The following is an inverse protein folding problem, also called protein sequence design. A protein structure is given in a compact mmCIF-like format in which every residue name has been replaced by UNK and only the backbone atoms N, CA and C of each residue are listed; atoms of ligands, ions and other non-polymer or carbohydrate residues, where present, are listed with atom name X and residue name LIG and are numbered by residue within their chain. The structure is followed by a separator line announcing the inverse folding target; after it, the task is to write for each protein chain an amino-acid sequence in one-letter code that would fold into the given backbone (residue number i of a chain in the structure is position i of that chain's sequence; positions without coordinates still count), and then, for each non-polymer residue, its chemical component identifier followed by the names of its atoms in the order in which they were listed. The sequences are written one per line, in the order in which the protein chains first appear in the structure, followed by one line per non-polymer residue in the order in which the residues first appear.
data_IF_231380816384
#
_entry.id   IF_231380816384
#
_cell.length_a   1.000
_cell.length_b   1.000
_cell.length_c   1.000
_cell.angle_alpha   90.00
_cell.angle_beta   90.00
_cell.angle_gamma   90.00
#
_symmetry.space_group_name_H-M   'P 1'
#
loop_
_entity.id
_entity.type
_entity.pdbx_description
1 polymer ?
#
# COMPACT_ATOMS: atom_id res chain seq x y z
N UNK A 1 -4.11 -3.45 4.03
CA UNK A 1 -2.88 -3.20 5.31
C UNK A 1 -1.91 -2.38 4.74
N UNK A 2 -1.85 -2.46 2.93
CA UNK A 2 -0.51 -1.58 2.47
C UNK A 2 -1.00 -0.35 2.16
N UNK A 3 -2.38 -0.08 1.97
CA UNK A 3 -2.94 1.40 2.28
C UNK A 3 -2.71 1.89 2.89
N UNK A 4 -3.25 1.32 4.14
CA UNK A 4 -2.79 1.89 5.30
C UNK A 4 -1.71 2.25 5.89
N UNK A 5 -0.87 1.52 5.41
CA UNK A 5 1.15 1.90 5.31
C UNK A 5 0.97 3.22 4.41
N UNK A 6 0.67 3.39 3.19
CA UNK A 6 1.14 4.43 2.45
C UNK A 6 0.19 5.56 2.74
N UNK A 7 -0.95 6.03 3.27
CA UNK A 7 -1.79 6.39 4.01
C UNK A 7 -1.40 7.45 5.30
N UNK A 8 -1.04 6.16 5.89
CA UNK A 8 -0.72 6.82 7.42
C UNK A 8 0.93 7.35 7.33
N UNK A 9 2.16 6.93 6.13
CA UNK A 9 3.27 7.61 6.21
C UNK A 9 2.89 9.23 5.58
N UNK A 10 1.97 9.06 4.24
CA UNK A 10 1.51 10.30 3.91
C UNK A 10 1.54 11.22 4.67
N UNK A 11 0.23 11.47 5.23
CA UNK A 11 -0.52 11.83 6.09
C UNK A 11 0.75 12.52 7.42
N UNK A 12 1.30 11.65 8.24
CA UNK A 12 2.74 11.95 8.94
C UNK A 12 3.66 12.90 8.37
N UNK A 13 4.12 12.81 6.98
CA UNK A 13 5.37 13.59 6.64
C UNK A 13 4.46 14.60 6.29
N UNK A 14 3.75 14.81 5.35
CA UNK A 14 2.61 16.27 5.27
C UNK A 14 2.58 17.03 6.30
N UNK A 15 1.98 16.73 7.68
CA UNK A 15 1.96 17.06 8.97
C UNK A 15 3.12 17.57 9.97
N UNK A 16 4.25 17.26 8.97
CA UNK A 16 5.64 17.91 9.68
C UNK A 16 5.85 16.50 10.39
N UNK A 17 5.89 15.57 10.17
CA UNK A 17 6.45 14.56 11.62
C UNK A 17 6.63 13.20 10.30
N UNK A 18 8.35 13.59 10.51
CA UNK A 18 8.91 12.88 9.55
C UNK A 18 8.88 11.29 10.09
N UNK A 19 8.25 10.01 9.40
CA UNK A 19 8.74 8.77 9.75
C UNK A 19 8.72 8.18 8.60
N UNK A 20 9.27 6.77 8.67
CA UNK A 20 9.46 5.98 7.37
C UNK A 20 8.38 5.09 7.21
N UNK A 21 8.07 4.84 5.86
CA UNK A 21 7.62 3.70 5.07
C UNK A 21 6.57 2.68 6.01
N UNK A 22 7.58 1.95 6.85
CA UNK A 22 7.72 0.65 7.18
C UNK A 22 7.76 1.17 8.79
N UNK A 23 6.87 0.79 9.61
CA UNK A 23 6.97 0.70 11.08
C UNK A 23 8.09 -0.22 11.48
N UNK A 24 8.95 0.10 12.23
CA UNK A 24 9.98 -0.58 12.79
C UNK A 24 9.24 -1.76 13.55
N UNK A 25 10.19 -2.78 13.59
CA UNK A 25 11.50 -2.88 12.73
C UNK A 25 11.51 -3.04 11.20
N UNK A 26 10.30 -2.98 10.77
CA UNK A 26 10.27 -3.34 9.22
C UNK A 26 10.91 -2.49 7.95
N UNK A 27 11.63 -2.95 6.61
CA UNK A 27 12.23 -2.58 6.40
C UNK A 27 11.73 -3.04 4.79
N UNK A 28 12.43 -2.57 3.81
CA UNK A 28 12.35 -2.92 2.39
C UNK A 28 13.20 -4.79 1.95
N UNK A 29 14.22 -4.44 2.82
CA UNK A 29 15.19 -5.81 3.06
C UNK A 29 14.00 -7.05 3.88
N UNK A 30 12.71 -6.66 4.58
CA UNK A 30 11.88 -7.74 5.45
C UNK A 30 10.54 -7.77 5.54
N UNK A 31 9.86 -6.83 4.24
CA UNK A 31 8.68 -6.38 4.47
C UNK A 31 7.94 -7.36 4.50
N UNK A 32 8.28 -9.10 4.10
CA UNK A 32 7.52 -10.10 3.98
C UNK A 32 7.00 -10.62 5.58
N UNK A 33 8.20 -10.08 6.09
CA UNK A 33 7.73 -10.74 7.53
C UNK A 33 6.32 -10.05 8.22
N UNK A 34 6.32 -8.67 7.82
CA UNK A 34 5.13 -7.98 7.96
C UNK A 34 3.90 -8.13 7.69
N UNK A 35 3.97 -8.67 5.57
CA UNK A 35 3.22 -9.35 5.33
C UNK A 35 2.50 -10.46 6.22
N UNK A 36 3.25 -11.64 6.44
CA UNK A 36 2.62 -12.47 7.47
C UNK A 36 2.48 -12.63 8.49
N UNK A 37 2.26 -10.84 9.16
CA UNK A 37 2.06 -10.47 10.33
C UNK A 37 0.59 -9.78 9.90
N UNK A 38 0.22 -9.71 8.78
CA UNK A 38 -0.96 -8.84 7.87
C UNK A 38 -2.20 -9.98 8.45
N UNK A 39 -1.42 -11.31 7.59
CA UNK A 39 -2.17 -12.32 7.13
C UNK A 39 -2.61 -12.87 8.57
N UNK A 40 -1.76 -13.11 9.60
CA UNK A 40 -2.35 -13.59 11.00
C UNK A 40 -3.10 -12.31 11.34
N UNK A 41 -3.33 -11.09 11.31
CA UNK A 41 -4.15 -10.13 11.97
C UNK A 41 -5.51 -10.70 11.37
N UNK A 42 -5.97 -10.42 10.10
CA UNK A 42 -7.05 -11.14 8.91
C UNK A 42 -7.30 -12.40 9.12
N UNK A 43 -6.84 -13.27 9.64
CA UNK A 43 -7.33 -14.85 9.40
C UNK A 43 -8.52 -14.96 10.02
N UNK A 44 -9.36 -14.14 11.05
CA UNK A 44 -10.80 -14.19 11.04
C UNK A 44 -11.62 -13.44 10.80
N UNK A 45 -10.85 -12.86 9.40
CA UNK A 45 -12.15 -11.80 8.81
C UNK A 45 -12.62 -12.27 7.39
N UNK A 46 -13.67 -12.30 7.94
CA UNK A 46 -14.62 -13.03 6.75
C UNK A 46 -14.14 -12.28 5.06
N UNK A 47 -14.51 -13.21 4.13
CA UNK A 47 -14.08 -12.34 2.55
C UNK A 47 -14.94 -11.55 2.66
N UNK A 48 -16.71 -10.88 2.97
CA UNK A 48 -16.99 -9.95 2.84
C UNK A 48 -16.70 -8.88 3.71
N UNK A 49 -16.02 -8.73 4.74
CA UNK A 49 -15.42 -8.15 5.81
C UNK A 49 -14.18 -7.03 5.49
N UNK A 50 -13.28 -8.04 4.15
CA UNK A 50 -12.18 -7.58 3.64
C UNK A 50 -12.10 -6.84 2.42
N UNK A 51 -13.92 -7.25 1.87
CA UNK A 51 -13.98 -6.98 0.26
C UNK A 51 -14.42 -5.02 0.57
N UNK A 52 -15.04 -5.26 1.82
CA UNK A 52 -15.32 -3.61 2.84
C UNK A 52 -14.39 -2.60 2.47
N UNK A 53 -13.45 -3.43 3.36
CA UNK A 53 -11.93 -3.13 4.46
C UNK A 53 -10.99 -2.22 2.84
N UNK A 54 -11.51 -3.39 1.85
CA UNK A 54 -10.79 -3.00 0.41
C UNK A 54 -11.26 -2.41 -0.07
N UNK A 55 -12.44 -1.62 -0.17
CA UNK A 55 -13.04 -0.63 -0.95
C UNK A 55 -13.08 0.38 -0.29
N UNK A 56 -12.97 1.00 1.23
CA UNK A 56 -12.77 1.72 1.77
C UNK A 56 -11.67 2.73 1.81
N UNK A 57 -11.07 1.38 2.23
CA UNK A 57 -8.82 2.01 2.08
C UNK A 57 -8.63 2.15 0.33
N UNK A 58 -9.33 1.67 -0.65
CA UNK A 58 -8.88 2.51 -1.98
C UNK A 58 -9.49 3.44 -2.09
N UNK A 59 -10.76 3.87 -1.85
CA UNK A 59 -11.18 5.15 -2.20
C UNK A 59 -10.21 6.01 -1.08
N UNK A 60 -10.04 5.88 0.24
CA UNK A 60 -9.21 6.97 0.98
C UNK A 60 -8.00 7.25 -0.24
N UNK A 61 -7.33 6.21 0.19
CA UNK A 61 -5.90 6.69 -1.11
C UNK A 61 -6.58 7.19 -2.39
N UNK A 62 -7.28 6.98 -3.18
CA UNK A 62 -7.73 7.40 -4.39
C UNK A 62 -7.87 9.22 -4.03
N UNK A 63 -8.59 9.70 -3.07
CA UNK A 63 -8.85 10.71 -2.01
C UNK A 63 -7.62 11.59 -1.95
N UNK A 64 -6.62 11.20 -1.46
CA UNK A 64 -5.31 11.37 -0.76
C UNK A 64 -4.50 11.91 -2.04
N UNK A 65 -4.34 10.96 -2.96
CA UNK A 65 -3.78 11.20 -4.29
C UNK A 65 -4.39 12.63 -5.28
N UNK A 66 -5.72 12.41 -5.23
CA UNK A 66 -6.28 13.51 -5.94
C UNK A 66 -6.16 15.04 -5.12
N UNK A 67 -5.31 15.28 -4.06
CA UNK A 67 -4.85 16.31 -3.87
C UNK A 67 -3.90 16.71 -3.89
N UNK A 68 -2.48 15.61 -4.66
CA UNK A 68 -1.39 16.48 -4.97
C UNK A 68 -1.55 16.58 -6.50
N UNK A 69 -1.10 17.47 -7.21
CA UNK A 69 -0.75 17.97 -8.41
C UNK A 69 0.24 16.85 -8.90
N UNK A 70 0.33 16.69 -10.38
CA UNK A 70 1.34 16.03 -11.04
C UNK A 70 2.47 16.26 -10.43
N UNK A 71 2.99 17.24 -11.21
CA UNK A 71 4.24 17.61 -9.87
C UNK A 71 4.75 17.29 -9.10
N UNK A 72 3.94 17.13 -7.80
CA UNK A 72 4.14 16.89 -6.62
C UNK A 72 3.83 15.04 -6.41
N UNK A 73 3.59 14.36 -7.57
CA UNK A 73 3.55 12.60 -7.74
C UNK A 73 4.22 12.64 -8.40
N UNK A 74 4.59 12.98 -9.51
CA UNK A 74 5.96 12.44 -10.61
C UNK A 74 7.01 12.89 -10.67
N UNK A 75 7.33 14.04 -9.91
CA UNK A 75 8.70 14.79 -9.91
C UNK A 75 9.79 13.54 -9.03
N UNK A 76 11.09 13.19 -9.33
CA UNK A 76 11.68 12.28 -8.49
C UNK A 76 12.59 13.45 -7.43
N UNK A 77 12.38 13.37 -6.02
CA UNK A 77 13.31 14.00 -4.92
C UNK A 77 12.10 15.28 -4.78
N UNK A 78 10.72 15.09 -5.28
CA UNK A 78 10.12 16.70 -4.76
C UNK A 78 9.82 16.56 -3.41
N UNK A 79 9.82 16.00 -2.97
CA UNK A 79 9.49 15.71 -1.19
C UNK A 79 10.78 14.80 -0.96
N UNK A 80 11.33 15.53 0.02
CA UNK A 80 12.27 14.95 1.12
C UNK A 80 12.36 13.67 1.66
N UNK A 81 10.92 13.42 1.91
CA UNK A 81 10.81 11.78 2.63
C UNK A 81 10.45 11.24 1.80
N UNK A 82 10.76 11.21 0.36
CA UNK A 82 10.61 10.35 -0.20
C UNK A 82 11.39 9.44 -1.18
N UNK A 83 12.75 9.86 0.01
CA UNK A 83 14.23 9.45 -0.94
C UNK A 83 14.34 9.72 -3.00
N UNK A 84 15.30 8.74 -2.57
CA UNK A 84 15.53 9.51 -4.56
C UNK A 84 14.59 8.86 -5.85
N UNK A 85 12.95 8.79 -5.12
CA UNK A 85 12.36 8.37 -6.23
C UNK A 85 10.98 9.53 -5.96
N UNK A 86 9.96 9.10 -6.90
CA UNK A 86 8.37 9.84 -6.74
C UNK A 86 7.61 9.50 -5.79
N UNK A 87 6.83 10.26 -5.10
CA UNK A 87 5.75 10.45 -4.40
C UNK A 87 4.47 9.02 -4.74
N UNK A 88 4.19 9.09 -6.26
CA UNK A 88 3.66 8.51 -7.31
C UNK A 88 4.01 7.35 -7.32
N UNK A 89 5.03 6.47 -7.17
CA UNK A 89 5.64 5.15 -7.07
C UNK A 89 5.56 4.69 -6.34
N UNK A 90 5.91 5.30 -4.63
CA UNK A 90 4.66 4.67 -3.83
C UNK A 90 3.58 4.17 -4.01
N UNK A 91 2.89 5.26 -4.40
CA UNK A 91 1.22 4.92 -4.60
C UNK A 91 0.95 3.87 -5.18
N UNK A 92 1.74 3.71 -6.66
CA UNK A 92 2.04 2.79 -7.79
C UNK A 92 1.88 1.32 -6.68
N UNK A 93 3.29 1.50 -6.24
CA UNK A 93 3.54 -0.14 -5.47
C UNK A 93 2.27 -0.60 -4.46
N UNK A 94 1.99 0.63 -3.56
CA UNK A 94 0.90 -0.37 -2.95
C UNK A 94 -0.53 -0.43 -3.50
N UNK A 95 -1.19 0.31 -4.95
CA UNK A 95 -2.30 -0.03 -5.52
C UNK A 95 -2.32 -0.87 -6.62
N UNK A 96 -1.87 -0.12 -7.86
CA UNK A 96 -1.94 -0.87 -8.93
C UNK A 96 -1.23 -1.85 -9.30
N UNK A 97 0.22 -1.71 -8.80
CA UNK A 97 1.25 -2.87 -8.64
C UNK A 97 1.07 -4.15 -7.77
N UNK A 98 0.15 -4.11 -6.17
CA UNK A 98 0.05 -5.18 -5.47
C UNK A 98 -1.65 -5.49 -6.25
N UNK A 99 -2.63 -5.03 -7.33
CA UNK A 99 -3.74 -5.67 -7.37
C UNK A 99 -3.46 -6.35 -8.43
N UNK A 100 -2.21 -5.96 -9.09
CA UNK A 100 -1.75 -7.26 -10.27
C UNK A 100 -1.01 -8.26 -9.90
N UNK A 101 -0.14 -8.34 -8.50
CA UNK A 101 0.07 -9.02 -7.98
C UNK A 101 -0.88 -9.95 -7.39
N UNK A 102 -1.88 -9.72 -6.55
CA UNK A 102 -3.04 -10.06 -6.25
C UNK A 102 -3.88 -11.28 -7.03
N UNK A 103 -4.24 -10.49 -8.23
CA UNK A 103 -4.38 -10.93 -9.35
C UNK A 103 -4.10 -11.81 -9.81
N UNK A 104 -2.81 -12.26 -9.98
CA UNK A 104 -2.16 -13.27 -10.74
C UNK A 104 -2.05 -14.36 -9.57
N UNK A 105 -2.03 -13.86 -8.11
CA UNK A 105 -1.94 -15.03 -7.11
C UNK A 105 -3.42 -15.69 -6.94
N UNK A 106 -4.30 -14.83 -7.01
CA UNK A 106 -5.89 -15.56 -7.14
C UNK A 106 -5.85 -16.51 -8.50
N UNK A 107 -6.03 -15.82 -9.79
CA UNK A 107 -5.85 -16.65 -10.68
C UNK A 107 -5.11 -18.14 -10.87
N UNK A 108 -3.83 -17.97 -10.20
CA UNK A 108 -3.25 -19.40 -9.93
C UNK A 108 -3.55 -20.19 -8.83
N UNK A 109 -4.60 -19.63 -8.08
CA UNK A 109 -5.63 -20.79 -7.24
C UNK A 109 -6.34 -21.42 -7.36
N UNK A 110 -7.13 -20.37 -8.38
CA UNK A 110 -8.37 -20.45 -9.00
C UNK A 110 -8.23 -21.65 -9.98
N UNK A 111 -7.37 -22.06 -10.54
CA UNK A 111 -6.41 -22.93 -11.49
C UNK A 111 -6.50 -24.21 -11.10
N UNK A 112 -6.01 -24.22 -9.51
CA UNK A 112 -6.07 -25.42 -9.07
C UNK A 112 -7.21 -26.02 -8.96
N UNK A 113 -8.09 -25.69 -8.49
CA UNK A 113 -9.40 -25.56 -8.10
C UNK A 113 -10.19 -26.25 -9.20
N UNK A 114 -9.62 -26.29 -10.85
CA UNK A 114 -10.47 -26.81 -11.58
C UNK A 114 -9.73 -27.70 -12.36
N UNK A 115 -9.02 -28.40 -11.38
CA UNK A 115 -8.33 -29.99 -11.44
C UNK A 115 -8.92 -31.15 -10.89
#
# INVERSE_FOLDING_TARGET
EWHNLVTVWVSANQAGTLTGFFPEPYTWRNYAALNEQFVRQHQNTTYEAARDLLAASHQHVLGIIEGFSNDELFTKKHFGWTGTTSLGSYFVSATSSHYEWAAKKTRAYVRTLAR
#
